data_IF_103035354708
#
_entry.id   IF_103035354708
#
_cell.length_a   1.000
_cell.length_b   1.000
_cell.length_c   1.000
_cell.angle_alpha   90.00
_cell.angle_beta   90.00
_cell.angle_gamma   90.00
#
_symmetry.space_group_name_H-M   'P 1'
#
loop_
_entity.id
_entity.type
_entity.pdbx_description
1 polymer ?
#
# COMPACT_ATOMS: atom_id res chain seq x y z
N UNK A 1 -25.36 51.85 26.97
CA UNK A 1 -25.44 50.68 25.87
C UNK A 1 -23.74 50.26 26.34
N UNK A 2 -24.28 48.62 26.48
CA UNK A 2 -23.01 48.32 26.29
C UNK A 2 -23.17 47.20 24.98
N UNK A 3 -22.19 47.45 23.96
CA UNK A 3 -22.50 46.89 22.89
C UNK A 3 -21.56 44.92 23.00
N UNK A 4 -22.47 44.25 23.25
CA UNK A 4 -21.73 42.79 23.49
C UNK A 4 -21.14 42.22 22.16
N UNK A 5 -19.47 42.36 22.18
CA UNK A 5 -19.18 41.39 20.75
C UNK A 5 -19.08 40.25 20.95
N UNK A 6 -19.90 39.51 19.65
CA UNK A 6 -20.33 38.13 19.89
C UNK A 6 -18.90 37.80 19.19
N UNK A 7 -17.94 37.32 19.62
CA UNK A 7 -16.76 36.47 18.90
C UNK A 7 -16.94 35.33 18.48
N UNK A 8 -17.12 35.09 16.97
CA UNK A 8 -18.13 34.05 16.42
C UNK A 8 -16.71 32.77 16.00
N UNK A 9 -16.27 32.21 17.05
CA UNK A 9 -15.43 31.21 16.69
C UNK A 9 -15.68 30.33 15.86
N UNK A 10 -15.12 30.35 14.58
CA UNK A 10 -15.22 29.58 13.49
C UNK A 10 -13.91 28.42 13.99
N UNK A 11 -14.67 27.13 14.29
CA UNK A 11 -13.83 25.90 14.19
C UNK A 11 -14.09 25.31 12.79
N UNK A 12 -12.58 25.90 12.16
CA UNK A 12 -12.32 24.80 11.41
C UNK A 12 -11.55 23.75 11.68
N UNK A 13 -12.85 23.13 11.43
CA UNK A 13 -13.17 21.45 11.16
C UNK A 13 -12.14 20.68 10.40
N UNK A 14 -10.57 21.01 10.84
CA UNK A 14 -9.29 20.33 9.73
C UNK A 14 -10.02 18.82 10.14
N UNK A 15 -10.09 18.41 8.93
CA UNK A 15 -11.13 17.14 8.04
C UNK A 15 -9.54 16.37 7.92
N UNK A 16 -9.23 15.65 9.03
CA UNK A 16 -7.81 14.59 8.79
C UNK A 16 -8.35 14.03 7.97
N UNK A 17 -7.57 14.02 6.41
CA UNK A 17 -7.28 12.90 5.87
C UNK A 17 -6.64 11.64 6.26
N UNK A 18 -7.88 10.63 7.06
CA UNK A 18 -7.44 9.60 7.67
C UNK A 18 -7.10 8.70 5.89
N UNK A 19 -5.72 8.12 6.13
CA UNK A 19 -5.54 7.40 5.32
C UNK A 19 -5.97 6.03 5.04
N UNK A 20 -6.82 5.66 3.77
CA UNK A 20 -7.31 4.46 4.08
C UNK A 20 -6.87 3.57 2.73
N UNK A 21 -6.30 2.27 3.83
CA UNK A 21 -6.25 1.12 2.83
C UNK A 21 -7.66 0.57 2.48
N UNK A 22 -7.92 -0.43 1.37
CA UNK A 22 -9.10 -1.08 0.54
C UNK A 22 -9.31 -2.04 2.15
N UNK A 23 -10.84 -1.99 2.44
CA UNK A 23 -10.69 -2.81 3.52
C UNK A 23 -10.76 -4.37 3.51
N UNK A 24 -10.46 -4.82 2.25
CA UNK A 24 -10.35 -6.40 2.04
C UNK A 24 -8.94 -6.32 2.60
N UNK A 25 -8.15 -5.53 2.45
CA UNK A 25 -6.50 -5.38 2.99
C UNK A 25 -5.79 -4.72 4.25
N UNK A 26 -7.31 -4.52 5.19
CA UNK A 26 -7.31 -4.07 6.68
C UNK A 26 -6.77 -5.50 7.39
N UNK A 27 -5.52 -5.80 8.64
CA UNK A 27 -5.57 -6.80 9.25
C UNK A 27 -4.75 -7.69 8.01
N UNK A 28 -4.31 -7.40 6.66
CA UNK A 28 -3.83 -8.79 6.09
C UNK A 28 -2.33 -8.29 5.63
N UNK A 29 -1.37 -9.24 5.79
CA UNK A 29 -0.34 -9.18 5.13
C UNK A 29 0.42 -10.30 4.19
N UNK A 30 1.56 -9.89 4.05
CA UNK A 30 2.37 -11.08 2.54
C UNK A 30 1.98 -12.36 2.94
N UNK A 31 2.35 -13.15 4.06
CA UNK A 31 2.24 -14.54 4.53
C UNK A 31 1.24 -14.72 4.76
N UNK A 32 0.05 -13.96 5.04
CA UNK A 32 -1.25 -14.44 5.43
C UNK A 32 -1.95 -14.29 3.56
N UNK A 33 -1.28 -14.21 2.83
CA UNK A 33 -2.13 -14.00 1.30
C UNK A 33 -2.60 -15.56 1.12
N UNK A 34 -1.93 -16.60 1.32
CA UNK A 34 -2.52 -18.28 1.05
C UNK A 34 -3.47 -18.24 2.03
N UNK A 35 -3.65 -17.94 2.98
CA UNK A 35 -4.87 -18.21 4.04
C UNK A 35 -6.16 -17.23 3.87
N UNK A 36 -5.93 -16.51 3.22
CA UNK A 36 -6.94 -15.32 3.38
C UNK A 36 -7.44 -14.83 1.88
N UNK A 37 -6.71 -14.68 0.48
CA UNK A 37 -6.71 -14.97 -0.56
C UNK A 37 -6.77 -16.10 -1.31
N UNK A 38 -7.11 -16.24 -2.75
CA UNK A 38 -6.32 -16.75 -3.67
C UNK A 38 -5.34 -16.47 -4.62
N UNK A 39 -4.38 -16.93 -4.18
CA UNK A 39 -3.02 -16.93 -4.82
C UNK A 39 -3.03 -16.59 -6.41
N UNK A 40 -2.44 -16.11 -7.39
CA UNK A 40 -2.70 -15.87 -9.16
C UNK A 40 -1.45 -16.47 -9.53
N UNK A 41 -0.36 -17.70 -9.46
CA UNK A 41 0.71 -17.88 -9.40
C UNK A 41 1.25 -17.78 -10.98
N UNK A 42 0.15 -17.22 -11.69
CA UNK A 42 0.14 -17.24 -13.28
C UNK A 42 -0.64 -16.10 -13.58
N UNK A 43 -0.85 -14.80 -12.78
CA UNK A 43 -0.93 -13.49 -13.23
C UNK A 43 0.26 -12.75 -13.83
N UNK A 44 1.54 -12.79 -14.06
CA UNK A 44 2.36 -12.66 -14.60
C UNK A 44 2.01 -11.10 -14.99
N UNK A 45 2.17 -10.20 -13.81
CA UNK A 45 2.76 -8.82 -13.62
C UNK A 45 3.91 -8.77 -13.89
N UNK A 46 4.61 -8.16 -15.00
CA UNK A 46 5.80 -7.56 -15.06
C UNK A 46 6.07 -6.01 -14.52
N UNK A 47 7.24 -6.40 -13.91
CA UNK A 47 7.65 -5.00 -13.03
C UNK A 47 7.87 -3.94 -14.32
N UNK A 48 6.94 -3.28 -14.40
CA UNK A 48 7.53 -2.25 -15.80
C UNK A 48 7.76 -1.04 -15.15
N UNK A 49 8.14 0.46 -16.07
CA UNK A 49 8.46 1.61 -15.38
C UNK A 49 7.06 2.08 -14.53
N UNK A 50 5.93 1.85 -14.65
CA UNK A 50 4.89 2.59 -14.43
C UNK A 50 4.66 1.56 -12.95
N UNK A 51 4.63 0.32 -12.78
CA UNK A 51 4.46 -0.32 -11.78
C UNK A 51 5.89 0.26 -10.58
N UNK A 52 7.26 0.35 -11.49
CA UNK A 52 7.71 1.03 -10.35
C UNK A 52 8.11 2.27 -9.95
N UNK A 53 7.19 3.37 -10.72
CA UNK A 53 6.65 4.52 -10.37
C UNK A 53 5.91 4.48 -9.03
N UNK A 54 4.77 3.36 -9.02
CA UNK A 54 3.78 3.60 -8.10
C UNK A 54 4.96 2.55 -6.68
N UNK A 55 5.50 1.97 -7.31
CA UNK A 55 6.13 0.82 -5.91
C UNK A 55 7.40 1.97 -5.49
N UNK A 56 8.07 2.92 -6.06
CA UNK A 56 8.75 4.03 -5.81
C UNK A 56 8.67 5.02 -4.65
N UNK A 57 6.99 5.20 -4.54
CA UNK A 57 6.29 5.81 -3.97
C UNK A 57 7.11 5.78 -2.25
N UNK A 58 7.47 4.43 -1.84
CA UNK A 58 7.75 3.78 -0.41
C UNK A 58 9.36 4.18 -0.90
N UNK A 59 10.02 4.86 0.04
CA UNK A 59 11.04 5.65 0.05
C UNK A 59 11.79 4.44 0.37
N UNK A 60 11.62 3.63 1.06
CA UNK A 60 12.29 2.25 1.95
C UNK A 60 13.01 1.54 0.35
N UNK A 61 12.31 1.15 -0.35
CA UNK A 61 12.60 0.36 -1.56
C UNK A 61 12.76 0.92 -2.87
N UNK A 62 13.04 2.30 -3.13
CA UNK A 62 13.01 3.24 -4.15
C UNK A 62 14.20 2.58 -4.54
N UNK A 63 15.22 2.49 -3.66
CA UNK A 63 16.78 2.17 -4.27
C UNK A 63 16.81 0.70 -4.90
N UNK A 64 16.15 -0.16 -4.81
CA UNK A 64 15.85 -1.82 -4.86
C UNK A 64 16.10 -2.31 -6.28
N UNK A 65 16.86 -2.79 -6.98
CA UNK A 65 16.73 -2.62 -8.16
C UNK A 65 15.52 -4.28 -8.94
N UNK A 66 14.92 -4.11 -9.71
CA UNK A 66 13.52 -4.19 -10.23
C UNK A 66 13.94 -6.25 -10.18
N UNK A 67 15.03 -6.49 -10.79
CA UNK A 67 15.20 -7.96 -10.44
C UNK A 67 15.74 -8.76 -8.98
N UNK A 68 15.48 -7.86 -7.83
CA UNK A 68 15.68 -8.32 -6.42
C UNK A 68 14.23 -7.85 -5.99
N UNK A 69 13.29 -7.88 -6.99
CA UNK A 69 11.79 -7.78 -6.71
C UNK A 69 10.84 -8.88 -6.61
N UNK A 70 10.13 -9.30 -6.19
CA UNK A 70 9.14 -10.47 -6.07
C UNK A 70 7.93 -9.72 -6.20
N UNK A 71 6.66 -10.83 -7.02
CA UNK A 71 5.79 -10.13 -7.46
C UNK A 71 4.65 -11.25 -7.05
N UNK A 72 3.80 -11.00 -6.31
CA UNK A 72 2.70 -12.17 -5.92
C UNK A 72 1.27 -11.31 -6.52
N UNK A 73 0.48 -12.27 -6.89
CA UNK A 73 -1.21 -11.27 -7.53
C UNK A 73 -1.70 -12.68 -6.87
N UNK A 74 -3.10 -11.91 -6.53
CA UNK A 74 -3.98 -12.47 -5.59
C UNK A 74 -5.33 -12.24 -5.74
N UNK A 75 -6.63 -12.53 -5.40
CA UNK A 75 -7.68 -12.43 -5.43
C UNK A 75 -8.46 -12.08 -4.38
N UNK A 76 -9.16 -11.29 -3.72
CA UNK A 76 -9.93 -11.53 -2.75
C UNK A 76 -11.13 -12.55 -2.21
N UNK A 77 -11.93 -12.43 -1.21
CA UNK A 77 -13.43 -13.15 -1.56
C UNK A 77 -14.27 -12.21 -2.51
N UNK A 78 -14.16 -10.93 -2.67
CA UNK A 78 -15.23 -10.11 -3.57
C UNK A 78 -14.89 -9.97 -4.94
N UNK A 79 -13.22 -11.16 -5.27
CA UNK A 79 -12.83 -10.83 -6.54
C UNK A 79 -12.18 -9.57 -7.09
N UNK A 80 -11.58 -8.78 -6.32
CA UNK A 80 -10.92 -7.95 -6.65
C UNK A 80 -9.24 -8.39 -6.54
N UNK A 81 -9.14 -7.75 -7.66
CA UNK A 81 -7.40 -8.55 -8.07
C UNK A 81 -6.33 -7.48 -7.34
N UNK A 82 -5.15 -7.98 -6.69
CA UNK A 82 -4.37 -6.92 -6.51
C UNK A 82 -3.11 -8.13 -6.61
N UNK A 83 -1.89 -6.99 -6.52
CA UNK A 83 -0.49 -7.33 -6.67
C UNK A 83 0.09 -7.22 -5.72
N UNK A 84 1.24 -7.76 -4.59
CA UNK A 84 1.84 -7.40 -4.06
C UNK A 84 3.07 -7.15 -4.69
N UNK A 85 4.06 -6.43 -4.89
CA UNK A 85 5.14 -5.97 -5.63
C UNK A 85 6.06 -5.52 -4.16
N UNK A 86 6.84 -6.63 -4.10
CA UNK A 86 7.88 -6.48 -2.50
C UNK A 86 9.67 -7.04 -2.69
N UNK A 87 10.10 -6.42 -1.97
CA UNK A 87 11.55 -7.37 -1.71
C UNK A 87 11.83 -7.86 -0.52
N UNK A 88 12.64 -8.92 -0.08
CA UNK A 88 12.58 -9.28 1.34
C UNK A 88 14.81 -9.41 1.12
N UNK A 89 15.21 -8.85 0.67
CA UNK A 89 16.54 -8.76 0.17
C UNK A 89 17.50 -7.84 1.09
N UNK A 90 18.43 -8.21 1.84
CA UNK A 90 19.06 -7.18 3.09
C UNK A 90 19.33 -6.16 2.44
N UNK A 91 20.25 -5.86 1.09
CA UNK A 91 20.54 -5.18 0.62
C UNK A 91 19.67 -4.14 0.36
N UNK A 92 18.70 -4.48 0.02
CA UNK A 92 17.61 -3.53 -0.74
C UNK A 92 16.67 -3.01 0.89
N UNK A 93 16.35 -3.89 2.13
CA UNK A 93 15.46 -3.19 2.87
C UNK A 93 16.19 -4.00 4.53
N UNK A 94 17.22 -4.55 4.39
CA UNK A 94 17.96 -5.22 5.53
C UNK A 94 17.01 -6.45 5.90
N UNK A 95 16.29 -7.24 5.04
CA UNK A 95 15.94 -8.46 5.10
C UNK A 95 14.46 -8.42 5.61
N UNK A 96 13.73 -7.43 5.47
CA UNK A 96 12.16 -6.93 6.31
C UNK A 96 11.20 -7.42 4.55
N UNK A 97 10.29 -7.78 4.81
CA UNK A 97 9.62 -7.54 3.62
C UNK A 97 8.95 -6.35 3.08
N UNK A 98 9.27 -5.02 2.35
CA UNK A 98 8.98 -4.08 1.69
C UNK A 98 8.71 -3.60 0.72
N UNK A 99 7.72 -3.48 0.59
CA UNK A 99 7.06 -3.50 -1.12
C UNK A 99 5.70 -2.54 -1.38
N UNK A 100 4.79 -2.43 -2.22
CA UNK A 100 3.47 -1.43 -2.49
C UNK A 100 2.63 -3.03 -2.85
N UNK A 101 1.84 -2.79 -1.90
CA UNK A 101 0.14 -3.55 -2.87
C UNK A 101 -1.06 -2.55 -3.89
N UNK A 102 -0.43 -3.01 -5.19
CA UNK A 102 -1.33 -2.24 -5.88
C UNK A 102 -2.30 -2.88 -6.23
N UNK A 103 -3.70 -2.11 -7.03
CA UNK A 103 -4.95 -2.90 -7.60
C UNK A 103 -4.87 -2.84 -9.31
N UNK A 104 -5.82 -3.58 -9.64
CA UNK A 104 -5.90 -3.93 -10.95
C UNK A 104 -5.41 -2.71 -12.09
N UNK A 105 -5.54 -1.99 -11.88
CA UNK A 105 -5.37 -0.57 -12.65
C UNK A 105 -3.53 -0.19 -12.44
N UNK A 106 -3.31 -0.96 -11.50
CA UNK A 106 -1.49 -0.36 -11.40
C UNK A 106 -0.82 0.67 -10.54
N UNK A 107 -2.39 0.85 -9.55
CA UNK A 107 -2.16 1.69 -8.58
C UNK A 107 -1.52 1.73 -7.36
N UNK A 108 -0.86 2.30 -6.64
CA UNK A 108 -0.55 2.01 -5.17
C UNK A 108 -1.42 2.37 -4.09
N UNK A 109 -2.27 0.62 -3.26
CA UNK A 109 -2.93 1.29 -2.58
C UNK A 109 -3.14 1.25 -1.02
N UNK A 110 -1.24 0.10 -1.08
CA UNK A 110 -1.37 -0.01 0.54
C UNK A 110 0.60 -0.31 0.29
N UNK A 111 0.96 -0.16 1.25
CA UNK A 111 2.84 0.18 1.49
C UNK A 111 2.77 -1.35 2.01
N UNK A 112 3.65 -1.75 1.86
CA UNK A 112 4.35 -2.98 2.43
C UNK A 112 5.60 -3.07 3.21
N UNK A 113 5.25 -2.83 4.67
CA UNK A 113 6.29 -2.78 5.74
C UNK A 113 6.75 -3.80 6.64
N UNK A 114 7.77 -4.54 6.57
CA UNK A 114 8.08 -5.85 7.49
C UNK A 114 6.99 -6.95 7.47
N UNK A 115 5.69 -7.11 6.08
CA UNK A 115 5.39 -8.03 5.41
C UNK A 115 3.64 -7.63 5.60
N UNK A 116 3.23 -6.52 6.90
CA UNK A 116 2.02 -6.19 7.04
C UNK A 116 1.97 -5.16 5.54
N UNK A 117 0.22 -4.43 5.79
CA UNK A 117 -0.12 -3.53 4.92
C UNK A 117 -0.46 -2.32 5.62
N UNK A 118 0.09 -1.41 4.81
CA UNK A 118 -0.29 -0.09 5.81
C UNK A 118 -0.92 0.73 4.81
N UNK A 119 -1.43 1.84 4.84
CA UNK A 119 -2.06 3.02 4.31
C UNK A 119 -0.51 3.63 3.85
N UNK A 120 -1.09 4.03 2.45
CA UNK A 120 0.19 5.03 1.87
C UNK A 120 -0.23 6.56 2.00
N UNK A 121 0.73 7.15 2.73
CA UNK A 121 0.36 8.58 3.39
C UNK A 121 0.80 9.32 1.80
#
# INVERSE_FOLDING_TARGET
MKLTLIALTVLASSTSFACNIPSELEDAALYTIEEKFTELPKAGLEITSLVRKEVNKIEDISHCSSKDMSVSSFLTPSGKLFHAVYTSEDHCDGGNSYGAVLDANLKAVAHIGDSDFYCID
#
